data_IF_159803269416
#
_entry.id   IF_159803269416
#
_cell.length_a   1.000
_cell.length_b   1.000
_cell.length_c   1.000
_cell.angle_alpha   90.00
_cell.angle_beta   90.00
_cell.angle_gamma   90.00
#
_symmetry.space_group_name_H-M   'P 1'
#
loop_
_entity.id
_entity.type
_entity.pdbx_description
1 polymer ?
#
# COMPACT_ATOMS: atom_id res chain seq x y z
N UNK A 1 14.48 7.80 -1.34
CA UNK A 1 14.41 6.46 -0.77
C UNK A 1 14.81 5.42 -1.32
N UNK A 2 14.00 4.92 -1.04
CA UNK A 2 14.62 3.10 -1.11
C UNK A 2 14.09 2.81 -2.62
N UNK A 3 15.44 2.03 -2.99
CA UNK A 3 15.34 1.75 -4.20
C UNK A 3 14.01 0.80 -4.77
N UNK A 4 13.70 -0.08 -3.43
CA UNK A 4 12.74 -0.58 -3.66
C UNK A 4 10.95 0.13 -3.86
N UNK A 5 10.77 0.91 -3.02
CA UNK A 5 9.85 1.73 -3.87
C UNK A 5 9.73 1.78 -5.40
N UNK A 6 11.07 2.82 -5.72
CA UNK A 6 11.63 2.85 -7.17
C UNK A 6 11.16 1.66 -8.53
N UNK A 7 11.08 0.55 -7.86
CA UNK A 7 10.97 -0.75 -8.48
C UNK A 7 9.97 -0.77 -8.71
N UNK A 8 8.86 -0.89 -7.57
CA UNK A 8 7.87 -1.12 -7.38
C UNK A 8 7.06 -0.47 -8.32
N UNK A 9 7.44 1.55 -8.36
CA UNK A 9 7.02 2.43 -8.56
C UNK A 9 6.94 2.23 -10.55
N UNK A 10 8.45 1.92 -10.95
CA UNK A 10 8.51 1.13 -12.39
C UNK A 10 7.49 0.27 -12.71
N UNK A 11 7.36 -1.03 -12.13
CA UNK A 11 6.22 -2.18 -12.29
C UNK A 11 4.89 -1.46 -12.23
N UNK A 12 4.43 -0.29 -11.29
CA UNK A 12 3.37 0.35 -11.87
C UNK A 12 3.13 1.03 -13.11
N UNK A 13 3.94 1.74 -13.60
CA UNK A 13 3.78 2.90 -14.50
C UNK A 13 3.95 1.44 -15.80
N UNK A 14 4.59 0.17 -16.03
CA UNK A 14 4.55 -0.64 -17.08
C UNK A 14 2.71 -1.41 -17.02
N UNK A 15 2.45 -1.31 -16.00
CA UNK A 15 0.97 -2.13 -15.97
C UNK A 15 -0.11 -0.64 -16.45
N UNK A 16 0.36 0.62 -15.97
CA UNK A 16 -0.64 1.51 -16.23
C UNK A 16 -1.10 1.92 -14.97
N UNK A 17 -0.25 1.54 -13.53
CA UNK A 17 -1.20 1.81 -12.40
C UNK A 17 -0.43 3.13 -11.93
N UNK A 18 -1.44 4.15 -11.33
CA UNK A 18 -0.81 5.15 -10.96
C UNK A 18 -1.04 5.47 -9.46
N UNK A 19 -1.86 4.04 -8.92
CA UNK A 19 -1.91 4.46 -7.05
C UNK A 19 -2.03 3.23 -7.35
N UNK A 20 -1.19 2.43 -5.85
CA UNK A 20 -1.09 1.21 -5.32
C UNK A 20 -1.36 1.03 -3.84
N UNK A 21 -2.85 0.39 -3.68
CA UNK A 21 -2.93 0.35 -1.98
C UNK A 21 -2.17 -1.38 -1.75
N UNK A 22 -1.23 -1.11 -0.86
CA UNK A 22 -0.32 -2.02 0.07
C UNK A 22 -0.84 -2.54 0.91
N UNK A 23 -1.29 -3.62 1.59
CA UNK A 23 -1.64 -3.83 2.83
C UNK A 23 -1.17 -5.02 3.48
N UNK A 24 -0.62 -5.59 3.04
CA UNK A 24 0.04 -7.26 3.21
C UNK A 24 1.03 -6.26 3.77
N UNK A 25 1.07 -7.03 5.91
CA UNK A 25 2.00 -5.94 6.44
C UNK A 25 3.35 -7.02 6.18
N UNK A 26 4.02 -8.03 5.65
CA UNK A 26 5.45 -8.03 5.47
C UNK A 26 5.77 -7.53 3.83
N UNK A 27 4.64 -6.84 3.37
CA UNK A 27 5.23 -6.16 1.86
C UNK A 27 5.40 -4.66 2.23
N UNK A 28 4.87 -3.93 3.09
CA UNK A 28 4.99 -2.70 3.96
C UNK A 28 6.03 -2.99 4.89
N UNK A 29 7.06 -3.85 5.44
CA UNK A 29 7.75 -4.20 6.25
C UNK A 29 8.92 -4.39 5.67
N UNK A 30 9.07 -4.93 4.16
CA UNK A 30 9.88 -4.89 3.09
C UNK A 30 10.45 -3.84 2.08
N UNK A 31 9.36 -2.85 2.10
CA UNK A 31 9.34 -1.55 1.18
C UNK A 31 9.58 -0.69 2.34
N UNK A 32 9.46 -0.36 3.70
CA UNK A 32 9.72 0.71 4.28
C UNK A 32 10.46 0.34 5.86
N UNK A 33 10.66 -0.82 6.44
CA UNK A 33 11.04 -1.37 7.16
C UNK A 33 9.95 -1.17 8.47
N UNK A 34 9.06 -0.96 8.29
CA UNK A 34 8.19 -0.66 9.43
C UNK A 34 7.34 -2.12 9.88
N UNK A 35 7.52 -2.21 10.72
CA UNK A 35 6.11 -3.40 11.39
C UNK A 35 5.00 -3.32 12.49
N UNK A 36 3.97 -3.58 11.73
CA UNK A 36 3.05 -3.14 12.55
C UNK A 36 2.32 -4.62 12.59
N UNK A 37 1.37 -5.24 13.28
CA UNK A 37 0.16 -6.39 13.35
C UNK A 37 -0.64 -5.39 13.27
N UNK A 38 -1.53 -5.52 12.28
CA UNK A 38 -3.22 -4.51 12.51
C UNK A 38 -4.27 -5.68 13.41
N UNK A 39 -3.72 -6.99 12.97
CA UNK A 39 -5.52 -7.96 13.17
C UNK A 39 -6.77 -7.38 11.98
N UNK A 40 -7.27 -6.67 12.30
CA UNK A 40 -8.80 -6.91 11.31
C UNK A 40 -8.33 -5.07 11.49
N UNK A 41 -7.93 -4.56 11.58
CA UNK A 41 -7.84 -3.22 11.72
C UNK A 41 -7.55 -2.81 10.22
N UNK A 42 -7.35 -1.62 9.72
CA UNK A 42 -6.83 -0.97 8.83
C UNK A 42 -5.84 -0.55 8.79
N UNK A 43 -4.54 -1.14 7.92
CA UNK A 43 -3.27 -1.14 7.58
C UNK A 43 -2.87 -0.69 6.00
N UNK A 44 -2.87 0.16 5.48
CA UNK A 44 -2.33 0.30 4.13
C UNK A 44 -1.19 1.41 3.98
N UNK A 45 -0.30 0.95 2.87
CA UNK A 45 0.30 1.78 2.15
C UNK A 45 -0.05 2.54 1.14
N UNK A 46 -0.26 3.42 0.77
CA UNK A 46 -0.23 4.06 -0.64
C UNK A 46 0.36 4.75 -1.92
N UNK A 47 1.10 3.82 -2.49
CA UNK A 47 2.06 4.71 -2.92
C UNK A 47 1.94 5.04 -4.61
N UNK A 48 2.53 5.90 -5.08
CA UNK A 48 1.75 6.77 -6.24
C UNK A 48 3.13 6.96 -7.44
N UNK A 49 2.72 6.96 -8.50
CA UNK A 49 3.93 7.07 -9.58
C UNK A 49 4.43 8.69 -9.18
N UNK A 50 3.82 9.40 -8.57
CA UNK A 50 4.39 10.88 -8.56
C UNK A 50 5.18 10.84 -7.82
N UNK A 51 5.56 9.71 -6.55
CA UNK A 51 6.69 9.78 -5.73
C UNK A 51 5.50 10.41 -4.06
N UNK A 52 4.57 10.67 -4.57
CA UNK A 52 4.59 11.02 -2.88
C UNK A 52 3.49 10.41 -2.24
N UNK A 53 3.44 9.41 -1.42
CA UNK A 53 3.31 8.26 -0.78
C UNK A 53 3.00 8.32 0.63
N UNK A 54 1.32 7.82 0.86
CA UNK A 54 0.96 7.73 2.30
C UNK A 54 0.77 6.25 2.72
N UNK A 55 0.99 6.57 4.58
CA UNK A 55 0.84 5.71 5.30
C UNK A 55 -0.02 5.98 6.04
N UNK A 56 -1.33 4.99 5.69
CA UNK A 56 -2.64 4.74 7.02
C UNK A 56 -2.28 3.90 8.06
N UNK A 57 -2.71 5.03 9.58
CA UNK A 57 -2.17 4.15 10.60
C UNK A 57 -3.62 4.56 11.52
N UNK A 58 -3.52 3.44 12.55
CA UNK A 58 -4.66 3.24 13.39
C UNK A 58 -3.71 4.02 14.58
N UNK A 59 -4.52 4.85 15.35
CA UNK A 59 -3.82 5.16 16.90
C UNK A 59 -3.52 4.41 17.73
N UNK A 60 -3.90 3.15 17.32
CA UNK A 60 -3.27 2.18 18.73
C UNK A 60 -2.24 1.48 17.95
N UNK A 61 -1.59 1.92 16.59
CA UNK A 61 -0.43 0.88 16.59
C UNK A 61 1.06 1.88 16.74
N UNK A 62 2.43 1.72 17.23
CA UNK A 62 3.12 2.13 17.84
C UNK A 62 4.07 2.08 16.66
N UNK A 63 3.87 3.08 15.86
CA UNK A 63 4.70 3.91 14.72
C UNK A 63 5.32 5.30 15.12
N UNK A 64 6.46 5.66 14.70
CA UNK A 64 6.63 7.26 14.51
C UNK A 64 7.76 7.36 13.45
N UNK A 65 7.70 8.79 13.19
CA UNK A 65 9.16 9.15 12.34
C UNK A 65 9.46 8.29 10.97
N UNK A 66 8.31 7.77 10.57
CA UNK A 66 8.48 7.11 8.74
C UNK A 66 9.27 7.53 7.85
N UNK A 67 9.03 9.25 7.94
CA UNK A 67 9.44 9.93 6.67
C UNK A 67 8.50 9.49 5.52
N UNK A 68 7.23 9.21 5.91
CA UNK A 68 6.15 9.39 4.73
C UNK A 68 5.06 10.09 5.45
N UNK A 69 4.22 10.44 4.51
CA UNK A 69 2.78 11.37 4.94
C UNK A 69 1.76 10.39 5.76
N UNK A 70 2.15 10.75 6.78
CA UNK A 70 1.09 9.87 7.85
C UNK A 70 -0.31 10.22 8.53
N UNK A 71 -1.22 9.18 7.83
CA UNK A 71 -2.56 9.29 8.02
C UNK A 71 -3.22 8.86 8.97
N UNK A 72 -3.59 9.65 10.40
CA UNK A 72 -3.74 8.64 11.21
C UNK A 72 -5.07 9.06 11.68
N UNK A 73 -5.95 7.51 12.19
CA UNK A 73 -7.49 7.63 12.42
C UNK A 73 -7.71 6.50 13.55
N UNK A 74 -8.89 6.55 13.95
CA UNK A 74 -9.44 5.66 15.21
C UNK A 74 -10.37 4.39 14.63
N UNK A 75 -10.67 3.86 15.40
CA UNK A 75 -11.72 2.75 15.56
C UNK A 75 -13.16 3.72 14.67
N UNK A 76 -12.97 4.75 15.55
CA UNK A 76 -14.60 5.38 15.58
C UNK A 76 -14.68 6.04 14.42
N UNK A 77 -13.56 6.55 13.53
CA UNK A 77 -13.59 7.45 11.96
C UNK A 77 -14.05 6.32 11.18
N UNK A 78 -15.18 6.75 10.16
CA UNK A 78 -15.02 6.87 8.86
C UNK A 78 -14.11 6.34 7.94
N UNK A 79 -13.47 5.06 8.17
CA UNK A 79 -12.18 5.05 7.45
C UNK A 79 -12.00 4.94 6.04
N UNK A 80 -13.39 4.54 5.33
CA UNK A 80 -13.18 4.35 3.74
C UNK A 80 -13.56 5.72 3.68
N UNK A 81 -13.95 6.86 3.89
CA UNK A 81 -13.99 8.44 3.96
C UNK A 81 -12.49 8.50 4.01
N UNK A 82 -11.50 8.32 5.00
CA UNK A 82 -10.18 9.17 4.90
C UNK A 82 -9.16 7.98 3.92
N UNK A 83 -9.81 6.62 3.18
CA UNK A 83 -9.15 6.46 2.09
C UNK A 83 -9.51 7.47 1.08
N UNK A 84 -10.39 7.74 0.77
CA UNK A 84 -11.11 8.54 -0.03
C UNK A 84 -10.47 9.71 -0.31
N UNK A 85 -10.02 10.73 0.48
CA UNK A 85 -9.83 12.04 0.74
C UNK A 85 -8.09 11.90 -0.01
N UNK A 86 -7.62 10.71 -0.22
CA UNK A 86 -6.14 10.50 -0.58
C UNK A 86 -5.78 9.77 -1.75
N UNK A 87 -6.72 9.21 -2.45
CA UNK A 87 -6.89 8.23 -3.78
C UNK A 87 -7.65 9.01 -4.83
N UNK A 88 -6.84 8.76 -5.77
CA UNK A 88 -7.69 9.05 -6.76
C UNK A 88 -9.20 8.32 -7.35
N UNK A 89 -10.72 9.04 -7.01
CA UNK A 89 -11.24 8.44 -6.82
C UNK A 89 -11.86 8.22 -8.67
N UNK A 90 -11.40 8.38 -9.40
CA UNK A 90 -11.72 7.74 -10.73
C UNK A 90 -10.56 7.63 -11.47
N UNK A 91 -9.62 7.51 -10.92
CA UNK A 91 -8.80 6.40 -11.49
C UNK A 91 -8.70 4.99 -11.26
N UNK A 92 -7.56 4.75 -11.92
CA UNK A 92 -7.25 2.96 -11.61
C UNK A 92 -6.21 2.77 -10.37
N UNK A 93 -6.84 1.81 -9.35
CA UNK A 93 -6.08 1.40 -8.14
C UNK A 93 -5.70 0.33 -8.18
N UNK A 94 -4.30 0.20 -8.22
CA UNK A 94 -3.76 -1.23 -7.56
C UNK A 94 -4.29 -1.62 -6.59
N UNK A 95 -4.42 -3.43 -6.19
CA UNK A 95 -5.10 -3.69 -4.91
C UNK A 95 -4.38 -4.62 -4.47
N UNK A 96 -3.89 -4.88 -3.26
CA UNK A 96 -2.77 -6.03 -3.04
C UNK A 96 -3.66 -7.31 -2.72
N UNK A 97 -3.03 -8.28 -2.51
CA UNK A 97 -3.64 -9.46 -1.72
C UNK A 97 -4.31 -9.66 -0.49
N UNK A 98 -3.47 -8.53 0.31
CA UNK A 98 -3.70 -8.55 1.73
C UNK A 98 -4.80 -7.62 1.99
N UNK A 99 -5.32 -7.16 1.36
CA UNK A 99 -6.36 -5.69 1.49
C UNK A 99 -7.97 -6.38 1.91
N UNK A 100 -8.28 -6.02 3.03
CA UNK A 100 -9.37 -6.69 2.90
C UNK A 100 -10.98 -6.26 2.18
N UNK A 101 -11.63 -7.33 2.20
CA UNK A 101 -12.68 -7.24 1.42
C UNK A 101 -13.38 -6.07 1.87
N UNK A 102 -13.38 -6.16 3.24
CA UNK A 102 -14.33 -5.42 4.50
C UNK A 102 -14.04 -3.67 3.97
N UNK A 103 -13.00 -3.28 3.49
CA UNK A 103 -12.57 -2.20 3.05
C UNK A 103 -12.65 -1.99 1.50
N UNK A 104 -12.30 -2.94 1.28
CA UNK A 104 -12.10 -3.03 -0.65
C UNK A 104 -14.08 -2.82 -1.38
N UNK A 105 -14.75 -3.53 -0.35
CA UNK A 105 -16.00 -3.90 -0.73
C UNK A 105 -17.06 -1.94 -0.70
N UNK A 106 -17.16 -1.49 0.43
CA UNK A 106 -17.27 -0.14 0.53
C UNK A 106 -16.22 0.67 0.21
N UNK A 107 -15.43 0.63 -0.46
CA UNK A 107 -14.91 1.49 -0.87
C UNK A 107 -14.86 1.50 -2.36
N UNK A 108 -15.41 0.67 -3.25
CA UNK A 108 -16.21 0.37 -4.60
C UNK A 108 -17.45 0.85 -4.30
N UNK A 109 -18.02 0.40 -3.29
CA UNK A 109 -19.50 1.29 -3.26
C UNK A 109 -19.78 2.43 -2.99
N UNK A 110 -18.43 3.27 -2.37
CA UNK A 110 -18.74 4.72 -2.47
C UNK A 110 -18.02 5.41 -3.53
N UNK A 111 -17.54 4.74 -4.23
CA UNK A 111 -16.75 5.11 -5.38
C UNK A 111 -16.48 4.41 -6.57
N UNK A 112 -17.80 4.45 -7.44
CA UNK A 112 -18.19 3.99 -8.18
C UNK A 112 -17.31 4.05 -9.67
N UNK A 113 -17.05 4.84 -9.88
CA UNK A 113 -15.95 5.68 -10.84
C UNK A 113 -14.65 5.11 -11.09
N UNK A 114 -14.10 4.54 -9.48
CA UNK A 114 -12.94 3.75 -9.37
C UNK A 114 -12.82 2.56 -9.63
N UNK A 115 -11.49 2.42 -10.77
CA UNK A 115 -11.54 1.19 -11.40
C UNK A 115 -9.89 0.41 -10.77
N UNK A 116 -10.50 -0.93 -9.95
CA UNK A 116 -9.86 -2.01 -8.82
C UNK A 116 -9.11 -2.49 -9.63
N UNK A 117 -8.02 -3.00 -9.40
CA UNK A 117 -7.27 -4.34 -10.41
C UNK A 117 -5.95 -5.08 -9.57
N UNK A 118 -5.75 -6.09 -9.78
CA UNK A 118 -5.02 -6.99 -9.02
C UNK A 118 -3.77 -6.06 -9.25
N UNK A 119 -3.16 -5.43 -7.94
CA UNK A 119 -1.94 -5.60 -7.78
C UNK A 119 -0.78 -5.80 -7.13
N UNK A 120 -0.76 -6.77 -6.52
CA UNK A 120 0.32 -7.86 -5.29
C UNK A 120 1.58 -7.87 -6.47
N UNK A 121 1.24 -7.86 -7.52
CA UNK A 121 2.72 -8.55 -8.96
C UNK A 121 3.77 -7.36 -8.73
N UNK A 122 3.14 -6.30 -8.41
CA UNK A 122 4.06 -4.88 -8.20
C UNK A 122 4.84 -5.01 -7.63
N UNK A 123 4.64 -5.48 -6.10
CA UNK A 123 5.65 -5.75 -4.81
C UNK A 123 6.16 -6.83 -5.05
N UNK A 124 5.74 -8.25 -5.32
CA UNK A 124 5.58 -9.58 -5.32
C UNK A 124 6.87 -9.89 -6.02
N UNK A 125 6.86 -9.26 -6.98
CA UNK A 125 7.61 -9.39 -8.45
C UNK A 125 9.46 -8.80 -7.79
N UNK A 126 9.19 -7.53 -6.75
CA UNK A 126 10.36 -6.81 -6.81
C UNK A 126 11.15 -7.55 -5.46
N UNK A 127 10.30 -8.06 -4.38
CA UNK A 127 10.24 -9.28 -3.12
C UNK A 127 11.30 -10.43 -3.88
N UNK A 128 10.68 -11.11 -5.16
CA UNK A 128 11.20 -12.30 -5.41
C UNK A 128 12.52 -11.97 -6.20
N UNK A 129 13.36 -10.56 -6.37
CA UNK A 129 14.08 -10.19 -7.15
C UNK A 129 15.15 -10.20 -6.31
N UNK A 130 14.62 -9.32 -5.24
CA UNK A 130 15.63 -9.70 -3.90
C UNK A 130 15.99 -10.27 -2.82
N UNK A 131 15.43 -11.27 -3.02
CA UNK A 131 15.66 -12.88 -2.53
C UNK A 131 16.45 -13.48 -2.93
N UNK A 132 16.56 -13.52 -4.26
CA UNK A 132 17.31 -13.79 -5.59
C UNK A 132 18.71 -13.49 -4.90
N UNK A 133 18.72 -12.44 -5.27
CA UNK A 133 20.17 -11.65 -5.28
C UNK A 133 20.82 -11.78 -3.97
N UNK A 134 19.77 -11.87 -2.64
CA UNK A 134 20.41 -11.89 -1.35
C UNK A 134 20.96 -13.02 -1.10
N UNK A 135 20.53 -14.45 -1.78
CA UNK A 135 20.63 -15.96 -2.08
C UNK A 135 22.17 -16.01 -2.67
N UNK A 136 21.95 -15.06 -4.05
CA UNK A 136 23.55 -15.78 -4.70
C UNK A 136 24.56 -14.59 -3.76
N UNK A 137 24.35 -13.51 -2.98
CA UNK A 137 25.39 -12.95 -2.41
C UNK A 137 26.09 -13.57 -1.37
N UNK A 138 24.83 -14.76 -0.94
CA UNK A 138 25.15 -15.84 0.36
C UNK A 138 25.92 -16.61 0.50
N UNK A 139 26.04 -17.10 -0.91
CA UNK A 139 26.82 -18.25 -1.67
C UNK A 139 28.61 -17.81 -1.41
#
# INVERSE_FOLDING_TARGET
MDERISRVLEKMKEKGIDQLLVSDPLSIRFLTGIMVNPGERLYALLLRTSGKHTLFLNYLYYVSNTGFEEVWFSDMDDQIGVLTEHIDTKGVIGIDKAFPARFLIPLQERCPELKTIWGSDCVDGVRAVKNAEEIEIMK
#
